data_IF_206729087490
#
_entry.id   IF_206729087490
#
_cell.length_a   1.000
_cell.length_b   1.000
_cell.length_c   1.000
_cell.angle_alpha   90.00
_cell.angle_beta   90.00
_cell.angle_gamma   90.00
#
_symmetry.space_group_name_H-M   'P 1'
#
loop_
_entity.id
_entity.type
_entity.pdbx_description
1 polymer ?
#
# COMPACT_ATOMS: atom_id res chain seq x y z
N UNK A 1 28.92 -23.92 -62.30
CA UNK A 1 27.36 -24.28 -62.11
C UNK A 1 27.32 -25.32 -61.07
N UNK A 2 26.86 -25.25 -60.15
CA UNK A 2 26.12 -26.13 -58.82
C UNK A 2 27.88 -26.50 -57.55
N UNK A 3 27.31 -25.56 -56.62
CA UNK A 3 28.73 -25.30 -55.71
C UNK A 3 28.58 -26.60 -54.58
N UNK A 4 29.29 -26.73 -53.70
CA UNK A 4 29.28 -28.49 -52.87
C UNK A 4 28.79 -27.44 -51.35
N UNK A 5 27.57 -28.03 -51.20
CA UNK A 5 27.08 -28.22 -50.02
C UNK A 5 27.97 -28.85 -48.67
N UNK A 6 28.76 -27.92 -48.61
CA UNK A 6 29.82 -28.23 -47.08
C UNK A 6 28.41 -27.78 -45.89
N UNK A 7 27.74 -28.99 -45.09
CA UNK A 7 27.12 -29.54 -44.70
C UNK A 7 28.25 -28.62 -42.93
N UNK A 8 28.26 -27.87 -42.38
CA UNK A 8 28.57 -26.90 -41.08
C UNK A 8 27.63 -27.86 -39.75
N UNK A 9 27.77 -28.62 -39.12
CA UNK A 9 27.62 -29.09 -37.77
C UNK A 9 27.28 -27.30 -36.88
N UNK A 10 26.76 -27.63 -36.29
CA UNK A 10 26.13 -26.55 -35.58
C UNK A 10 27.36 -25.90 -34.86
N UNK A 11 28.14 -24.72 -34.48
CA UNK A 11 28.86 -24.50 -33.52
C UNK A 11 28.22 -24.71 -32.60
N UNK A 12 28.55 -25.17 -31.18
CA UNK A 12 28.44 -25.17 -30.15
C UNK A 12 29.30 -23.86 -29.53
N UNK A 13 28.72 -22.73 -29.59
CA UNK A 13 29.75 -21.46 -29.06
C UNK A 13 28.49 -20.32 -28.35
N UNK A 14 28.48 -19.60 -27.08
CA UNK A 14 29.72 -19.79 -25.57
C UNK A 14 28.74 -19.13 -24.94
N UNK A 15 29.11 -19.53 -23.77
CA UNK A 15 28.87 -18.51 -22.79
C UNK A 15 27.53 -16.94 -22.49
N UNK A 16 26.71 -17.62 -21.38
CA UNK A 16 26.13 -16.63 -20.61
C UNK A 16 25.79 -16.78 -19.20
N UNK A 17 26.55 -16.02 -18.43
CA UNK A 17 26.78 -16.47 -16.94
C UNK A 17 25.57 -16.43 -16.19
N UNK A 18 25.91 -17.09 -14.66
CA UNK A 18 24.91 -17.01 -13.78
C UNK A 18 24.71 -15.78 -12.90
N UNK A 19 23.15 -15.37 -12.53
CA UNK A 19 22.70 -15.01 -11.59
C UNK A 19 21.65 -14.99 -10.66
N UNK A 20 20.74 -15.19 -10.00
CA UNK A 20 21.79 -15.35 -8.57
C UNK A 20 20.98 -15.93 -7.80
N UNK A 21 21.86 -16.90 -7.28
CA UNK A 21 21.23 -17.41 -5.69
C UNK A 21 21.73 -16.03 -4.97
N UNK A 22 20.03 -15.28 -4.90
CA UNK A 22 20.30 -14.11 -3.86
C UNK A 22 20.59 -14.85 -2.14
N UNK A 23 21.81 -14.18 -1.28
CA UNK A 23 21.89 -14.57 0.09
C UNK A 23 20.64 -13.93 0.86
N UNK A 24 20.04 -14.29 1.20
CA UNK A 24 19.11 -14.14 2.37
C UNK A 24 17.00 -14.73 2.14
N UNK A 25 17.75 -15.77 2.06
CA UNK A 25 15.93 -16.91 2.38
C UNK A 25 16.02 -16.62 4.05
N UNK A 26 15.07 -15.33 4.55
CA UNK A 26 14.59 -14.65 5.85
C UNK A 26 12.99 -15.41 4.71
N UNK A 27 12.77 -16.81 5.35
CA UNK A 27 11.91 -18.03 4.56
C UNK A 27 11.14 -17.49 5.28
N UNK A 28 10.06 -17.14 4.64
CA UNK A 28 8.45 -16.60 4.74
C UNK A 28 7.57 -17.03 5.34
N UNK A 29 8.14 -18.86 5.63
CA UNK A 29 7.62 -19.32 6.32
C UNK A 29 7.88 -18.88 8.27
N UNK A 30 9.04 -18.60 8.24
CA UNK A 30 9.32 -18.35 9.82
C UNK A 30 8.47 -16.95 10.20
N UNK A 31 8.51 -16.14 9.38
CA UNK A 31 7.58 -14.86 9.24
C UNK A 31 6.47 -14.83 9.53
N UNK A 32 5.91 -15.70 8.81
CA UNK A 32 4.87 -16.29 8.91
C UNK A 32 3.81 -16.57 9.98
N UNK A 33 5.27 -17.66 10.74
CA UNK A 33 4.88 -18.61 11.61
C UNK A 33 4.53 -17.87 12.92
N UNK A 34 5.75 -16.49 12.90
CA UNK A 34 6.05 -15.85 13.93
C UNK A 34 4.33 -14.63 13.98
N UNK A 35 4.40 -14.52 13.07
CA UNK A 35 2.68 -13.52 13.42
C UNK A 35 1.41 -14.02 13.49
N UNK A 36 1.41 -15.79 12.92
CA UNK A 36 0.42 -16.44 13.68
C UNK A 36 0.31 -16.53 15.39
N UNK A 37 1.72 -16.80 15.38
CA UNK A 37 1.74 -17.69 16.83
C UNK A 37 1.45 -16.04 17.85
N UNK A 38 2.00 -14.43 17.46
CA UNK A 38 1.29 -13.36 18.33
C UNK A 38 0.29 -13.52 18.24
N UNK A 39 -0.94 -13.57 17.17
CA UNK A 39 -2.14 -13.23 17.11
C UNK A 39 -2.93 -14.31 18.07
N UNK A 40 -2.38 -16.09 18.21
CA UNK A 40 -2.87 -17.03 18.74
C UNK A 40 -2.92 -16.18 20.65
N UNK A 41 -1.65 -16.04 20.24
CA UNK A 41 -1.44 -15.50 22.51
C UNK A 41 -1.81 -14.23 22.59
N UNK A 42 -2.54 -13.04 21.80
CA UNK A 42 -3.60 -12.03 22.24
C UNK A 42 -4.63 -12.56 22.62
N UNK A 43 -5.15 -13.45 21.74
CA UNK A 43 -7.06 -14.05 21.61
C UNK A 43 -6.94 -14.74 23.19
N UNK A 44 -5.87 -15.34 23.18
CA UNK A 44 -5.79 -16.49 24.39
C UNK A 44 -5.80 -15.11 25.80
N UNK A 45 -5.38 -14.07 25.62
CA UNK A 45 -5.28 -13.26 26.44
C UNK A 45 -6.55 -12.22 26.73
N UNK A 46 -7.67 -12.82 25.84
CA UNK A 46 -9.00 -12.00 25.94
C UNK A 46 -9.94 -12.12 26.33
N UNK A 47 -9.71 -13.65 26.07
CA UNK A 47 -10.90 -14.95 26.26
C UNK A 47 -10.51 -14.84 28.33
N UNK A 48 -9.35 -15.05 28.65
CA UNK A 48 -9.60 -14.48 30.25
C UNK A 48 -9.92 -13.40 30.91
N UNK A 49 -10.47 -12.67 30.16
CA UNK A 49 -11.28 -11.29 30.36
C UNK A 49 -12.82 -11.42 30.54
N UNK A 50 -13.68 -12.06 30.11
CA UNK A 50 -15.24 -11.85 29.99
C UNK A 50 -15.43 -12.23 31.36
N UNK A 51 -14.91 -13.02 32.06
CA UNK A 51 -15.17 -13.67 33.64
C UNK A 51 -15.15 -12.90 34.43
N UNK A 52 -14.62 -11.80 34.39
CA UNK A 52 -14.71 -10.76 35.88
C UNK A 52 -15.77 -9.26 35.44
N UNK A 53 -16.88 -9.04 34.84
CA UNK A 53 -17.40 -8.25 35.06
C UNK A 53 -18.76 -8.67 35.36
N UNK A 54 -18.63 -8.72 36.52
CA UNK A 54 -20.10 -8.50 37.13
C UNK A 54 -21.00 -7.07 36.65
N UNK A 55 -22.32 -7.44 36.57
CA UNK A 55 -23.23 -6.24 36.10
C UNK A 55 -23.06 -5.02 37.37
N UNK A 56 -23.13 -4.10 36.64
CA UNK A 56 -23.76 -2.84 37.59
C UNK A 56 -24.64 -2.33 36.54
N UNK A 57 -26.05 -2.18 36.98
CA UNK A 57 -26.85 -1.55 36.72
C UNK A 57 -27.20 -0.20 35.95
N UNK A 58 -28.25 -0.24 35.20
CA UNK A 58 -28.55 1.07 34.39
C UNK A 58 -29.09 2.21 35.35
N UNK A 59 -28.79 3.61 34.81
CA UNK A 59 -30.51 4.05 34.13
C UNK A 59 -30.38 5.15 33.31
N UNK A 60 -31.33 5.13 32.28
CA UNK A 60 -31.74 5.70 31.44
C UNK A 60 -31.34 7.11 31.42
N UNK A 61 -31.69 8.06 30.03
CA UNK A 61 -31.85 9.33 30.03
C UNK A 61 -31.13 10.36 29.17
N UNK A 62 -31.99 10.77 28.26
CA UNK A 62 -31.35 11.96 27.44
C UNK A 62 -30.62 11.86 25.83
N UNK A 63 -31.33 12.26 24.43
CA UNK A 63 -31.43 13.32 24.04
C UNK A 63 -30.44 13.93 24.34
N UNK A 64 -29.37 13.83 23.39
CA UNK A 64 -29.62 15.13 22.01
C UNK A 64 -28.87 15.18 21.46
N UNK A 65 -28.06 15.08 20.25
CA UNK A 65 -27.39 15.58 19.28
C UNK A 65 -27.18 17.27 19.42
N UNK A 66 -25.24 17.61 19.47
CA UNK A 66 -25.27 18.72 18.43
C UNK A 66 -24.25 18.09 17.30
N UNK A 67 -24.40 18.48 15.81
CA UNK A 67 -23.56 18.41 15.13
C UNK A 67 -22.24 19.21 15.76
N UNK A 68 -21.35 18.37 15.33
CA UNK A 68 -20.14 19.33 14.79
C UNK A 68 -18.83 19.05 14.13
N UNK A 69 -18.11 19.40 13.45
CA UNK A 69 -18.16 19.71 12.90
C UNK A 69 -17.94 19.53 11.35
N UNK A 70 -18.47 19.95 9.68
CA UNK A 70 -17.93 20.08 8.54
C UNK A 70 -16.19 20.15 8.53
N UNK A 71 -15.54 19.02 7.96
CA UNK A 71 -14.78 19.53 7.74
C UNK A 71 -13.87 20.88 7.02
N UNK A 72 -13.27 21.51 6.95
CA UNK A 72 -13.24 22.95 6.29
C UNK A 72 -11.90 22.19 5.90
N UNK A 73 -11.71 22.22 5.06
CA UNK A 73 -11.05 22.01 3.54
C UNK A 73 -10.11 23.14 3.95
N UNK A 74 -8.71 23.46 4.11
CA UNK A 74 -7.81 24.58 4.01
C UNK A 74 -8.16 25.14 2.70
N UNK A 75 -8.15 26.43 3.07
CA UNK A 75 -8.54 26.77 1.48
C UNK A 75 -7.20 27.59 1.07
N UNK A 76 -5.88 26.15 0.89
CA UNK A 76 -4.54 26.56 0.21
C UNK A 76 -5.24 25.72 -1.19
N UNK A 77 -4.99 26.15 -2.47
CA UNK A 77 -5.24 25.81 -3.84
C UNK A 77 -4.74 24.58 -3.98
N UNK A 78 -4.01 23.87 -2.92
CA UNK A 78 -3.59 22.43 -2.90
C UNK A 78 -4.27 21.72 -2.71
N UNK A 79 -5.46 20.72 -3.50
CA UNK A 79 -5.99 19.31 -2.52
C UNK A 79 -5.36 18.64 -1.82
N UNK A 80 -5.42 18.78 -0.71
CA UNK A 80 -5.08 18.17 0.81
C UNK A 80 -5.09 16.89 0.06
N UNK A 81 -4.01 15.86 0.53
CA UNK A 81 -3.69 14.19 0.18
C UNK A 81 -4.53 13.13 0.32
N UNK A 82 -5.32 13.86 1.14
CA UNK A 82 -7.07 12.93 1.76
C UNK A 82 -8.05 13.28 0.82
N UNK A 83 -8.30 14.41 0.21
CA UNK A 83 -9.07 14.89 -0.90
C UNK A 83 -8.83 14.48 -2.20
N UNK A 84 -7.72 14.07 -2.50
CA UNK A 84 -6.78 13.57 -3.73
C UNK A 84 -7.54 12.47 -3.62
N UNK A 85 -6.82 11.62 -2.67
CA UNK A 85 -7.45 9.69 -2.65
C UNK A 85 -9.10 9.81 -2.55
N UNK A 86 -9.95 10.28 -2.04
CA UNK A 86 -10.62 10.06 -1.88
C UNK A 86 -11.61 10.35 -3.29
N UNK A 87 -10.71 11.09 -4.31
CA UNK A 87 -11.71 12.16 -5.60
C UNK A 87 -11.26 10.48 -6.10
N UNK A 88 -10.22 10.16 -6.17
CA UNK A 88 -9.81 9.03 -6.71
C UNK A 88 -10.79 7.41 -6.88
N UNK A 89 -10.75 7.39 -5.31
CA UNK A 89 -11.65 6.35 -4.83
C UNK A 89 -12.61 6.92 -3.94
N UNK A 90 -14.22 7.22 -4.08
CA UNK A 90 -15.31 7.85 -3.51
C UNK A 90 -15.58 6.27 -2.37
N UNK A 91 -15.67 5.33 -3.03
CA UNK A 91 -15.94 3.95 -1.96
C UNK A 91 -14.68 3.77 -0.59
N UNK A 92 -13.88 4.53 -0.92
CA UNK A 92 -12.76 4.76 0.58
C UNK A 92 -13.53 5.13 1.95
N UNK A 93 -13.69 4.51 3.15
CA UNK A 93 -14.13 5.00 4.10
C UNK A 93 -12.83 6.30 4.70
N UNK A 94 -12.87 6.85 5.69
CA UNK A 94 -12.11 7.80 6.84
C UNK A 94 -10.91 6.50 7.09
N UNK A 95 -11.26 5.30 7.84
CA UNK A 95 -10.72 4.63 8.25
C UNK A 95 -9.33 4.48 6.98
N UNK A 96 -10.12 4.04 5.73
CA UNK A 96 -9.30 3.48 4.78
C UNK A 96 -8.28 4.82 4.32
N UNK A 97 -8.65 5.88 4.05
CA UNK A 97 -7.79 6.94 3.60
C UNK A 97 -6.67 7.23 4.99
N UNK A 98 -6.88 6.94 6.03
CA UNK A 98 -6.07 7.54 7.24
C UNK A 98 -5.16 5.93 6.60
N UNK A 99 -5.33 4.68 6.68
CA UNK A 99 -4.56 3.48 6.07
C UNK A 99 -3.62 4.12 5.31
N UNK A 100 -3.88 4.71 4.29
CA UNK A 100 -3.48 5.11 2.92
C UNK A 100 -2.57 6.12 2.87
N UNK A 101 -2.65 7.08 3.87
CA UNK A 101 -1.64 8.07 4.01
C UNK A 101 -0.62 7.36 4.90
N UNK A 102 -1.14 6.98 5.93
CA UNK A 102 -0.12 6.19 7.03
C UNK A 102 0.90 5.52 5.97
N UNK A 103 0.32 4.90 4.92
CA UNK A 103 1.42 3.76 3.86
C UNK A 103 2.54 4.94 3.30
N UNK A 104 1.34 5.52 2.65
CA UNK A 104 1.97 6.91 2.00
C UNK A 104 3.48 7.55 2.51
N UNK A 105 2.95 7.84 4.14
CA UNK A 105 4.28 8.69 5.25
C UNK A 105 5.23 8.06 5.40
N UNK A 106 4.96 6.50 5.64
CA UNK A 106 6.01 5.42 5.88
C UNK A 106 6.97 5.01 4.80
N UNK A 107 6.56 6.10 3.61
CA UNK A 107 7.34 6.15 2.07
C UNK A 107 8.06 7.50 2.25
N UNK A 108 7.71 8.52 2.96
CA UNK A 108 7.84 10.32 3.14
C UNK A 108 6.94 10.64 2.39
N UNK A 109 6.14 10.30 1.95
CA UNK A 109 4.84 10.78 0.72
C UNK A 109 3.89 11.46 2.02
N UNK A 110 4.06 12.60 2.20
CA UNK A 110 3.39 12.99 2.68
C UNK A 110 2.09 14.06 2.42
N UNK A 111 1.88 14.76 1.29
CA UNK A 111 1.81 15.67 0.43
C UNK A 111 1.67 15.64 -1.13
N UNK A 112 0.10 15.56 -1.45
CA UNK A 112 -0.56 15.37 -3.34
C UNK A 112 0.80 15.08 -4.05
N UNK A 113 1.57 16.44 -3.80
CA UNK A 113 2.81 16.60 -4.79
C UNK A 113 3.85 15.87 -5.07
N UNK A 114 4.30 15.43 -3.63
CA UNK A 114 5.14 14.07 -4.20
C UNK A 114 4.61 13.02 -4.22
N UNK A 115 3.43 12.75 -4.03
CA UNK A 115 2.48 11.44 -4.27
C UNK A 115 2.53 11.62 -5.97
N UNK A 116 2.27 12.58 -6.55
CA UNK A 116 2.19 12.62 -8.32
C UNK A 116 3.59 12.65 -8.35
N UNK A 117 4.62 13.40 -7.87
CA UNK A 117 5.87 13.26 -8.18
C UNK A 117 6.87 12.30 -7.97
N UNK A 118 6.26 11.31 -7.58
CA UNK A 118 6.92 9.77 -7.12
C UNK A 118 6.06 8.86 -8.24
N UNK A 119 4.71 9.10 -8.34
CA UNK A 119 3.67 8.53 -9.54
C UNK A 119 4.63 8.59 -10.87
N UNK A 120 4.84 9.94 -11.82
CA UNK A 120 5.62 10.53 -12.63
C UNK A 120 6.93 10.25 -12.57
N UNK A 121 8.21 9.98 -11.76
CA UNK A 121 9.19 9.40 -11.62
C UNK A 121 9.41 8.36 -12.02
N UNK A 122 8.91 7.44 -10.99
CA UNK A 122 8.89 5.69 -10.49
C UNK A 122 8.16 5.04 -10.83
N UNK A 123 6.84 5.57 -11.79
CA UNK A 123 5.40 4.41 -12.18
C UNK A 123 5.00 4.36 -10.84
N UNK A 124 3.18 3.59 -11.15
CA UNK A 124 2.84 3.14 -10.22
C UNK A 124 3.13 1.59 -9.40
N UNK A 125 4.49 1.24 -10.32
CA UNK A 125 5.50 -0.44 -10.01
C UNK A 125 6.76 0.31 -8.85
N UNK A 126 6.70 1.31 -9.43
CA UNK A 126 8.62 1.77 -8.22
C UNK A 126 7.47 2.59 -6.72
N UNK A 127 6.33 3.42 -7.21
CA UNK A 127 5.96 3.43 -5.54
C UNK A 127 5.21 2.11 -4.62
N UNK A 128 5.18 1.13 -5.48
CA UNK A 128 4.71 -0.44 -4.72
C UNK A 128 5.72 -0.95 -4.69
N UNK A 129 7.07 -0.94 -5.13
CA UNK A 129 7.87 -1.03 -5.14
C UNK A 129 9.10 -1.05 -3.38
N UNK A 130 8.61 0.44 -3.51
CA UNK A 130 8.75 1.63 -2.05
C UNK A 130 7.70 1.11 -1.31
N UNK A 131 6.68 0.62 -1.19
CA UNK A 131 5.58 0.54 -0.27
C UNK A 131 6.14 -0.59 0.33
N UNK A 132 6.30 -1.78 -0.41
CA UNK A 132 7.04 -3.27 -0.45
C UNK A 132 8.50 -3.16 0.76
N UNK A 133 9.45 -2.20 0.22
CA UNK A 133 10.87 -2.22 0.98
C UNK A 133 10.17 -1.46 2.08
N UNK A 134 9.31 -0.51 2.93
CA UNK A 134 8.43 -0.36 3.80
C UNK A 134 7.98 -1.42 4.46
N UNK A 135 7.81 -2.86 3.78
CA UNK A 135 6.53 -3.45 4.80
C UNK A 135 5.26 -3.08 4.48
N UNK A 136 4.62 -2.24 4.13
CA UNK A 136 3.69 -1.95 3.75
C UNK A 136 2.88 -3.02 2.43
N UNK A 137 1.36 -3.21 2.82
CA UNK A 137 0.63 -3.58 1.19
C UNK A 137 0.69 -2.06 0.24
N UNK A 138 0.96 -3.15 -0.85
CA UNK A 138 0.84 -2.16 -2.27
C UNK A 138 -0.72 -1.29 -2.40
N UNK A 139 -0.86 -0.89 -3.00
CA UNK A 139 -1.74 -0.48 -3.66
C UNK A 139 -1.95 -1.19 -4.70
N UNK A 140 -3.74 -1.08 -5.26
CA UNK A 140 -4.36 -1.74 -6.24
C UNK A 140 -3.69 -1.03 -7.83
N UNK A 141 -3.58 -1.72 -8.69
CA UNK A 141 -2.83 -1.50 -9.98
C UNK A 141 -4.05 0.24 -10.80
N UNK A 142 -5.44 -0.34 -10.46
CA UNK A 142 -6.67 0.83 -10.80
C UNK A 142 -6.48 1.74 -10.08
N UNK A 143 -5.82 1.71 -8.55
CA UNK A 143 -6.44 3.11 -7.94
C UNK A 143 -4.99 3.34 -8.31
N UNK A 144 -3.42 3.45 -8.44
CA UNK A 144 -2.13 3.99 -9.19
C UNK A 144 -2.37 4.29 -10.58
N UNK A 145 -3.27 3.85 -11.31
CA UNK A 145 -3.23 4.95 -12.76
C UNK A 145 -4.81 5.35 -12.50
N UNK A 146 -5.45 5.36 -11.16
CA UNK A 146 -6.66 6.96 -11.46
C UNK A 146 -5.88 7.75 -10.76
N UNK A 147 -5.22 7.46 -9.87
CA UNK A 147 -4.19 8.44 -9.31
C UNK A 147 -3.12 9.30 -10.19
N UNK A 148 -2.36 8.56 -11.20
CA UNK A 148 -1.80 9.18 -12.37
C UNK A 148 -2.43 10.03 -13.33
N UNK A 149 -4.06 9.18 -13.47
CA UNK A 149 -4.80 9.88 -14.70
C UNK A 149 -5.02 11.73 -13.63
N UNK A 150 -5.34 11.66 -12.24
CA UNK A 150 -5.93 12.54 -11.64
C UNK A 150 -4.74 13.68 -11.88
N UNK A 151 -3.48 13.09 -11.50
CA UNK A 151 -2.59 14.21 -11.52
C UNK A 151 -2.35 14.55 -12.60
N UNK A 152 -2.68 14.31 -13.81
CA UNK A 152 -2.41 14.79 -14.90
C UNK A 152 -3.21 15.63 -15.52
N UNK A 153 -4.17 15.78 -14.61
CA UNK A 153 -4.90 17.30 -14.63
C UNK A 153 -4.18 18.88 -14.72
N UNK A 154 -4.23 19.71 -15.37
CA UNK A 154 -3.61 21.00 -15.73
C UNK A 154 -3.62 21.89 -14.38
N UNK A 155 -4.42 21.03 -12.89
CA UNK A 155 -4.55 22.03 -12.07
C UNK A 155 -3.61 21.70 -11.22
N UNK A 156 -2.77 20.34 -11.29
CA UNK A 156 -2.18 19.63 -10.74
C UNK A 156 -0.82 19.60 -11.59
N UNK A 157 -0.29 19.53 -12.36
CA UNK A 157 1.16 19.90 -13.53
C UNK A 157 2.19 20.84 -12.91
#
# INVERSE_FOLDING_TARGET
DDGPRLWIPAAQVRDEAPPAEGPGAFTYDKLAKQIQASIAAMQARQEGRVAQQLPHAAPAGGKVAPAVPAATPGADGRASLRCVLQSVRPDWTPSDLKLVQDKLAAIQINSSVDLFGSLRSEGGAGLNARLKAAGQRCLKAETLEALLRYGDRPEFA
#
